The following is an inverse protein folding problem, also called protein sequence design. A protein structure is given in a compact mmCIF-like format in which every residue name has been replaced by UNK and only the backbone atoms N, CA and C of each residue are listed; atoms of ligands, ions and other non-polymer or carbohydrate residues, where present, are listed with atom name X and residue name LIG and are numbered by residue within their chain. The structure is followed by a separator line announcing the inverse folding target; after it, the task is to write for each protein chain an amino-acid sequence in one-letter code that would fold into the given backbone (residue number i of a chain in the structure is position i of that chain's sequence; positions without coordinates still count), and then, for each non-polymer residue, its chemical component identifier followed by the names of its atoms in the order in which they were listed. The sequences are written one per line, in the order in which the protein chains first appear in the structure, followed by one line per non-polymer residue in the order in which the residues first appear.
data_IF_019037306768
#
_entry.id   IF_019037306768
#
_cell.length_a   1.000
_cell.length_b   1.000
_cell.length_c   1.000
_cell.angle_alpha   90.00
_cell.angle_beta   90.00
_cell.angle_gamma   90.00
#
_symmetry.space_group_name_H-M   'P 1'
#
loop_
_entity.id
_entity.type
_entity.pdbx_description
1 polymer ?
#
# COMPACT_ATOMS: atom_id res chain seq x y z
N UNK A 1 3.98 4.82 -18.41
CA UNK A 1 3.88 4.48 -20.26
C UNK A 1 5.66 3.59 -20.01
N UNK A 2 6.30 3.45 -19.15
CA UNK A 2 7.36 2.43 -19.37
C UNK A 2 6.43 0.76 -19.40
N UNK A 3 5.51 0.03 -18.30
CA UNK A 3 5.10 -0.92 -18.47
C UNK A 3 3.99 -0.86 -20.02
N UNK A 4 3.85 0.06 -20.30
CA UNK A 4 3.19 -0.31 -21.69
C UNK A 4 4.05 -0.52 -22.90
N UNK A 5 5.14 0.45 -23.20
CA UNK A 5 5.98 -0.02 -23.85
C UNK A 5 6.44 -1.40 -23.73
N UNK A 6 7.31 -1.59 -22.48
CA UNK A 6 7.78 -3.42 -21.87
C UNK A 6 6.38 -4.14 -22.59
N UNK A 7 5.42 -4.02 -22.50
CA UNK A 7 3.98 -5.16 -22.90
C UNK A 7 4.27 -4.64 -24.28
N UNK A 8 4.49 -3.74 -25.24
CA UNK A 8 4.26 -3.99 -26.33
C UNK A 8 5.51 -4.68 -27.55
N UNK A 9 6.57 -4.36 -26.42
CA UNK A 9 8.06 -5.25 -27.00
C UNK A 9 7.94 -6.61 -26.72
N UNK A 10 7.24 -6.95 -25.29
CA UNK A 10 7.25 -8.61 -24.82
C UNK A 10 5.94 -9.19 -25.73
N UNK A 11 5.26 -8.31 -26.85
CA UNK A 11 4.33 -8.90 -27.57
C UNK A 11 4.52 -9.13 -29.16
N UNK A 12 5.79 -8.16 -29.45
CA UNK A 12 6.41 -8.36 -30.63
C UNK A 12 7.32 -9.71 -30.76
N UNK A 13 7.90 -10.09 -29.81
CA UNK A 13 8.52 -11.32 -29.43
C UNK A 13 7.48 -12.90 -29.01
N UNK A 14 6.74 -12.85 -27.96
CA UNK A 14 6.09 -14.18 -28.06
C UNK A 14 4.87 -13.86 -28.97
N UNK A 15 4.25 -13.24 -29.46
CA UNK A 15 2.65 -12.58 -30.37
C UNK A 15 1.73 -12.43 -29.49
N UNK A 16 0.45 -11.78 -29.89
CA UNK A 16 -0.12 -11.11 -29.26
C UNK A 16 -1.28 -11.72 -28.18
N UNK A 17 -1.43 -12.94 -28.41
CA UNK A 17 -2.05 -14.15 -27.57
C UNK A 17 -1.42 -14.71 -26.50
N UNK A 18 -0.35 -14.82 -26.73
CA UNK A 18 0.64 -15.06 -25.24
C UNK A 18 0.57 -14.00 -24.49
N UNK A 19 1.05 -13.04 -25.06
CA UNK A 19 1.19 -11.41 -24.11
C UNK A 19 -0.08 -11.23 -23.57
N UNK A 20 -1.19 -11.52 -23.89
CA UNK A 20 -2.38 -10.84 -22.90
C UNK A 20 -2.59 -12.10 -22.01
N UNK A 21 -1.88 -13.17 -21.69
CA UNK A 21 -1.72 -14.31 -20.80
C UNK A 21 -0.59 -13.44 -19.39
N UNK A 22 0.19 -12.90 -19.88
CA UNK A 22 0.77 -12.63 -19.10
C UNK A 22 0.73 -10.88 -18.02
N UNK A 23 0.89 -11.62 -16.58
CA UNK A 23 0.37 -10.14 -15.83
C UNK A 23 1.65 -9.30 -15.63
N UNK A 24 1.51 -8.01 -16.87
CA UNK A 24 2.59 -7.41 -16.65
C UNK A 24 2.52 -6.06 -16.19
N UNK A 25 3.23 -5.17 -15.51
CA UNK A 25 3.01 -4.08 -15.10
C UNK A 25 3.86 -3.46 -13.97
N UNK A 26 3.17 -2.57 -13.34
CA UNK A 26 4.01 -1.82 -12.11
C UNK A 26 3.53 -3.03 -10.48
N UNK A 27 4.24 -3.37 -9.72
CA UNK A 27 4.06 -3.85 -8.47
C UNK A 27 2.61 -3.28 -8.18
N UNK A 28 2.04 -2.02 -8.15
CA UNK A 28 1.48 -1.61 -7.41
C UNK A 28 0.00 -2.29 -8.89
N UNK A 29 -0.12 -1.66 -10.03
CA UNK A 29 -0.92 -2.10 -10.86
C UNK A 29 -1.20 -3.86 -10.83
N UNK A 30 -0.29 -4.45 -10.36
CA UNK A 30 -0.40 -5.86 -10.22
C UNK A 30 -1.00 -6.60 -9.11
N UNK A 31 -0.63 -6.03 -7.83
CA UNK A 31 -1.53 -6.11 -6.91
C UNK A 31 -2.63 -5.39 -6.81
N UNK A 32 -2.88 -4.58 -7.18
CA UNK A 32 -4.55 -3.92 -7.15
C UNK A 32 -5.01 -4.86 -7.86
N UNK A 33 -4.60 -5.89 -9.20
CA UNK A 33 -5.26 -6.91 -9.84
C UNK A 33 -5.52 -8.09 -8.97
N UNK A 34 -4.89 -8.18 -7.99
CA UNK A 34 -4.89 -9.09 -7.07
C UNK A 34 -5.98 -9.07 -6.50
N UNK A 35 -5.66 -7.87 -5.20
CA UNK A 35 -6.20 -6.98 -4.64
C UNK A 35 -8.04 -7.12 -4.89
N UNK A 36 -8.34 -6.74 -5.88
CA UNK A 36 -9.61 -7.09 -6.50
C UNK A 36 -10.38 -8.12 -6.75
N UNK A 37 -9.54 -8.82 -6.64
CA UNK A 37 -9.73 -10.32 -6.74
C UNK A 37 -10.01 -11.02 -5.59
N UNK A 38 -9.55 -10.72 -4.75
CA UNK A 38 -9.38 -11.20 -2.72
C UNK A 38 -10.05 -10.29 -1.88
N UNK A 39 -10.57 -9.43 -2.28
CA UNK A 39 -10.28 -8.13 -1.04
C UNK A 39 -11.32 -8.34 -0.27
N UNK A 40 -12.65 -9.46 -0.23
CA UNK A 40 -13.67 -9.70 0.74
C UNK A 40 -12.75 -10.32 1.85
N UNK A 41 -11.74 -11.55 1.66
CA UNK A 41 -10.82 -11.75 2.50
C UNK A 41 -9.96 -10.96 3.15
N UNK A 42 -10.56 -9.70 3.16
CA UNK A 42 -9.18 -8.53 3.98
C UNK A 42 -10.46 -7.71 4.82
N UNK A 43 -11.60 -7.89 4.38
CA UNK A 43 -13.06 -6.84 4.68
C UNK A 43 -13.27 -5.60 3.79
N UNK A 44 -12.38 -5.78 2.54
CA UNK A 44 -12.78 -4.67 1.93
C UNK A 44 -13.65 -4.96 0.48
N UNK A 45 -14.42 -4.09 0.09
CA UNK A 45 -15.90 -4.61 -1.62
C UNK A 45 -14.41 -4.64 -2.41
N UNK A 46 -14.71 -5.23 -3.12
CA UNK A 46 -14.17 -5.35 -4.15
C UNK A 46 -13.70 -4.22 -5.30
N UNK A 47 -14.56 -3.52 -5.34
CA UNK A 47 -14.94 -2.42 -5.95
C UNK A 47 -14.54 -0.66 -5.42
N UNK A 48 -13.08 -1.20 -4.20
CA UNK A 48 -12.79 -0.52 -3.53
C UNK A 48 -12.02 0.96 -3.84
N UNK A 49 -12.37 2.29 -3.56
CA UNK A 49 -11.48 3.17 -3.68
C UNK A 49 -9.93 3.55 -3.76
N UNK A 50 -9.63 3.72 -4.68
CA UNK A 50 -7.83 3.84 -4.54
C UNK A 50 -7.73 5.93 -4.14
N UNK A 51 -7.42 5.45 -3.15
CA UNK A 51 -7.03 7.25 -2.73
C UNK A 51 -5.70 7.74 -3.00
N UNK A 52 -5.62 8.50 -4.19
CA UNK A 52 -4.27 9.12 -4.35
C UNK A 52 -3.43 9.92 -3.60
N UNK A 53 -2.19 10.88 -3.43
CA UNK A 53 -1.89 11.53 -2.44
C UNK A 53 -2.59 13.00 -2.44
N UNK A 54 -3.15 13.61 -2.89
CA UNK A 54 -4.34 14.50 -2.88
C UNK A 54 -5.31 13.82 -1.55
N UNK A 55 -5.94 12.93 -1.72
CA UNK A 55 -7.17 12.34 -1.11
C UNK A 55 -6.52 11.51 0.26
N UNK A 56 -5.30 11.43 0.28
CA UNK A 56 -4.76 10.79 1.25
C UNK A 56 -4.24 11.80 2.31
N UNK A 57 -3.68 13.37 1.57
CA UNK A 57 -3.13 14.44 2.26
C UNK A 57 -4.86 15.06 2.63
N UNK A 58 -5.96 15.06 2.45
CA UNK A 58 -6.99 15.91 2.45
C UNK A 58 -7.43 14.82 3.79
N UNK A 59 -7.07 13.75 4.19
CA UNK A 59 -8.11 13.26 5.08
C UNK A 59 -7.19 12.99 6.46
N UNK A 60 -6.00 13.34 6.16
CA UNK A 60 -4.69 13.03 7.18
C UNK A 60 -5.05 14.60 7.63
N UNK A 61 -5.20 15.55 6.57
CA UNK A 61 -5.22 16.73 7.61
C UNK A 61 -6.35 17.41 8.28
N UNK A 62 -7.89 16.83 7.72
CA UNK A 62 -9.00 16.57 8.27
C UNK A 62 -8.48 16.14 9.90
N UNK A 63 -7.86 14.61 9.70
CA UNK A 63 -8.11 13.90 10.87
C UNK A 63 -7.21 14.80 12.05
N UNK A 64 -5.71 15.79 11.74
CA UNK A 64 -4.96 16.94 12.28
C UNK A 64 -6.11 17.78 12.84
N UNK A 65 -6.47 18.66 12.19
CA UNK A 65 -8.05 19.63 12.84
C UNK A 65 -8.88 18.74 13.87
N UNK A 66 -9.26 17.51 13.23
CA UNK A 66 -10.13 17.22 14.09
C UNK A 66 -9.73 16.91 15.71
N UNK A 67 -8.67 16.72 15.77
CA UNK A 67 -8.09 16.22 16.92
C UNK A 67 -7.14 17.38 18.06
N UNK A 68 -7.24 18.37 17.28
CA UNK A 68 -6.98 19.46 17.76
C UNK A 68 -6.13 20.05 18.06
N UNK A 69 -5.27 19.24 17.42
CA UNK A 69 -3.54 19.29 16.94
C UNK A 69 -2.89 20.47 15.90
N UNK A 70 -1.25 21.62 16.55
CA UNK A 70 -1.34 22.09 15.81
C UNK A 70 -0.77 22.11 14.47
N UNK A 71 -1.50 22.84 13.71
CA UNK A 71 -1.21 22.19 11.82
C UNK A 71 0.34 22.44 11.30
N UNK A 72 1.22 23.57 12.10
CA UNK A 72 2.61 23.92 12.47
C UNK A 72 3.25 23.08 12.69
N UNK A 73 3.04 22.03 13.73
CA UNK A 73 4.03 20.78 14.35
C UNK A 73 3.69 20.05 13.58
N UNK A 74 2.39 19.99 12.88
CA UNK A 74 1.86 18.19 12.44
C UNK A 74 1.48 18.61 11.12
N UNK A 75 2.71 19.36 10.44
CA UNK A 75 2.24 19.52 8.56
C UNK A 75 1.79 18.07 7.81
N UNK A 76 0.57 18.45 7.33
CA UNK A 76 -0.03 16.98 6.96
C UNK A 76 0.93 16.25 5.57
N UNK A 77 1.54 16.66 4.56
CA UNK A 77 2.46 15.70 3.99
C UNK A 77 3.42 15.33 4.50
N UNK A 78 4.23 15.56 5.81
CA UNK A 78 5.66 15.32 6.66
C UNK A 78 4.48 14.01 7.40
N UNK A 79 3.62 14.72 7.64
CA UNK A 79 2.73 12.74 8.54
C UNK A 79 2.03 12.14 7.03
N UNK A 80 1.78 11.99 6.18
CA UNK A 80 1.77 11.19 5.36
C UNK A 80 2.87 10.30 4.44
N UNK A 81 3.60 11.08 4.61
CA UNK A 81 5.22 10.42 4.29
C UNK A 81 5.60 9.55 5.23
N UNK A 82 5.44 10.27 6.66
CA UNK A 82 5.69 9.21 7.71
C UNK A 82 5.08 7.83 7.69
N UNK A 83 3.29 8.09 7.40
CA UNK A 83 2.59 6.79 7.52
C UNK A 83 3.39 5.99 6.26
N UNK A 84 3.32 6.88 4.98
CA UNK A 84 4.14 5.87 4.22
C UNK A 84 5.33 5.15 3.85
N UNK A 85 5.78 5.53 4.66
CA UNK A 85 7.47 5.11 5.44
C UNK A 85 6.99 3.68 6.50
N UNK A 86 6.02 3.58 7.38
CA UNK A 86 5.47 2.89 8.05
C UNK A 86 4.65 1.59 7.15
N UNK A 87 4.25 2.09 6.15
CA UNK A 87 3.22 1.05 5.48
C UNK A 87 4.54 0.21 4.70
N UNK A 88 5.40 1.01 3.68
CA UNK A 88 6.28 1.06 3.04
C UNK A 88 7.41 0.17 3.25
N UNK A 89 7.52 -0.22 4.97
CA UNK A 89 8.55 -0.99 5.67
C UNK A 89 7.60 -2.22 6.27
N UNK A 90 6.10 -2.36 6.06
CA UNK A 90 5.32 -3.52 6.58
C UNK A 90 4.97 -3.28 8.47
N UNK A 91 4.84 -2.09 8.77
CA UNK A 91 4.80 -1.52 10.10
C UNK A 91 3.18 -1.26 10.06
N UNK A 92 2.36 -1.82 10.57
CA UNK A 92 0.79 -1.71 10.83
C UNK A 92 0.67 -1.03 12.20
N UNK A 93 -0.69 -0.60 12.29
CA UNK A 93 -0.89 0.35 13.52
C UNK A 93 -0.48 -0.86 14.83
N UNK A 94 -0.85 -1.34 15.14
CA UNK A 94 -0.42 -2.77 15.34
C UNK A 94 1.03 -2.99 15.89
N UNK A 95 1.93 -2.85 14.78
CA UNK A 95 3.35 -2.93 15.29
C UNK A 95 4.33 -1.38 15.38
N UNK A 96 3.65 -0.59 14.57
CA UNK A 96 4.14 0.88 15.33
C UNK A 96 3.48 0.75 16.83
N UNK A 97 2.48 0.38 17.58
CA UNK A 97 2.21 0.55 18.67
C UNK A 97 2.92 -0.72 19.93
N UNK A 98 3.59 -1.58 19.04
CA UNK A 98 4.09 -2.73 19.85
C UNK A 98 5.85 -2.38 20.24
N UNK A 99 6.25 -0.71 19.21
CA UNK A 99 7.47 -0.63 19.42
C UNK A 99 8.07 0.79 19.62
N UNK A 100 8.31 0.32 21.69
CA UNK A 100 8.82 1.47 21.64
C UNK A 100 9.57 2.14 20.96
N UNK A 101 10.60 2.27 20.06
CA UNK A 101 11.79 3.00 19.42
C UNK A 101 10.83 3.87 18.64
N UNK A 102 9.97 3.64 18.06
CA UNK A 102 9.08 4.33 16.83
C UNK A 102 8.40 5.21 17.60
N UNK A 103 7.64 4.87 18.74
CA UNK A 103 7.10 5.85 19.57
C UNK A 103 7.70 7.13 20.44
N UNK A 104 9.23 6.49 20.70
CA UNK A 104 10.04 7.41 21.41
C UNK A 104 10.76 7.99 20.26
N UNK A 105 10.87 8.03 19.08
CA UNK A 105 11.61 8.45 18.08
C UNK A 105 10.40 10.06 17.48
N UNK A 106 9.24 9.44 17.27
CA UNK A 106 7.86 10.58 16.89
C UNK A 106 7.62 11.29 17.88
N UNK A 107 8.08 11.24 19.09
CA UNK A 107 7.99 11.98 20.62
C UNK A 107 9.33 12.96 20.75
N UNK A 108 10.55 12.46 19.87
CA UNK A 108 11.54 13.21 20.34
C UNK A 108 11.61 14.31 18.77
N UNK A 109 10.93 13.82 18.07
CA UNK A 109 10.76 14.67 16.96
C UNK A 109 9.16 15.96 17.14
N UNK A 110 9.00 16.19 18.66
CA UNK A 110 7.55 16.76 18.89
C UNK A 110 6.08 16.32 18.17
N UNK A 111 5.99 15.26 18.10
CA UNK A 111 4.66 14.74 17.22
C UNK A 111 4.55 13.49 17.97
N UNK A 112 4.15 13.13 19.33
CA UNK A 112 4.25 11.71 19.67
C UNK A 112 2.95 11.50 19.54
N UNK A 113 2.11 12.08 18.61
CA UNK A 113 0.23 11.87 18.11
C UNK A 113 0.10 11.26 17.17
N UNK A 114 1.49 10.85 16.44
CA UNK A 114 1.24 10.38 15.01
C UNK A 114 1.06 8.77 14.92
N UNK A 115 1.02 8.41 16.01
CA UNK A 115 0.22 6.46 16.17
C UNK A 115 -1.05 6.16 15.82
N UNK A 116 -1.74 8.02 16.38
CA UNK A 116 -2.76 8.45 17.58
C UNK A 116 -3.34 8.58 15.25
N UNK A 117 -2.82 9.24 14.68
CA UNK A 117 -3.25 9.73 13.53
C UNK A 117 -2.93 8.68 12.78
N UNK A 118 -2.09 7.52 12.51
CA UNK A 118 -1.88 6.39 12.06
C UNK A 118 -3.08 6.01 12.07
N UNK A 119 -3.23 5.55 13.18
CA UNK A 119 -4.51 4.48 13.64
C UNK A 119 -6.36 5.11 12.99
N UNK A 120 -6.01 6.32 13.35
CA UNK A 120 -7.37 6.76 12.61
C UNK A 120 -7.48 7.05 11.23
N UNK A 121 -6.18 7.46 10.40
CA UNK A 121 -6.30 7.25 9.26
C UNK A 121 -6.63 6.04 8.77
N UNK A 122 -5.95 4.94 9.03
CA UNK A 122 -6.33 3.51 8.54
C UNK A 122 -7.67 3.43 8.65
N UNK A 123 -8.13 3.21 10.11
CA UNK A 123 -9.84 3.06 10.11
C UNK A 123 -10.87 3.53 9.45
N UNK A 124 -10.47 5.32 9.08
CA UNK A 124 -11.11 6.01 7.99
C UNK A 124 -11.44 5.57 6.49
N UNK A 125 -10.05 5.00 6.18
CA UNK A 125 -9.97 4.07 5.27
C UNK A 125 -10.86 2.66 4.71
N UNK A 126 -10.54 2.57 5.96
CA UNK A 126 -11.11 0.93 5.92
C UNK A 126 -12.92 1.28 5.92
N UNK A 127 -13.39 2.07 6.83
CA UNK A 127 -14.78 2.38 6.66
C UNK A 127 -15.61 3.01 5.68
N UNK A 128 -14.55 3.66 4.89
CA UNK A 128 -14.91 3.91 3.52
C UNK A 128 -14.49 2.84 2.48
N UNK A 129 -13.99 2.10 2.43
CA UNK A 129 -13.89 0.82 1.63
C UNK A 129 -12.73 1.24 0.57
N UNK A 130 -11.81 1.92 1.51
CA UNK A 130 -10.26 2.75 0.39
C UNK A 130 -9.43 2.42 0.71
N UNK A 131 -8.77 2.18 -0.05
CA UNK A 131 -7.00 1.80 -0.05
C UNK A 131 -6.04 3.37 -0.47
N UNK A 132 -5.35 3.41 -0.11
CA UNK A 132 -4.19 4.45 -0.56
C UNK A 132 -3.09 3.46 -1.83
N UNK A 133 -2.33 4.26 -2.15
CA UNK A 133 -1.18 3.20 -2.73
C UNK A 133 -0.34 2.59 -2.03
N UNK A 134 -0.18 3.32 -0.85
CA UNK A 134 1.11 2.22 -0.28
C UNK A 134 0.42 0.62 0.61
N UNK A 135 -0.86 1.12 0.66
CA UNK A 135 -2.14 0.16 0.76
C UNK A 135 -2.06 -0.69 -0.28
N UNK A 136 -1.71 -0.92 -1.38
CA UNK A 136 -1.48 -1.90 -2.68
C UNK A 136 -0.76 -3.00 -2.20
N UNK A 137 0.41 -2.24 -1.36
CA UNK A 137 1.85 -3.19 -1.55
C UNK A 137 1.15 -3.97 -0.26
N UNK A 138 0.95 -2.65 1.06
CA UNK A 138 0.94 -3.80 2.60
C UNK A 138 -0.54 -4.79 2.27
N UNK A 139 -1.32 -4.16 2.10
CA UNK A 139 -2.56 -5.11 2.12
C UNK A 139 -2.21 -6.61 1.29
N UNK A 140 -1.46 -6.60 0.06
CA UNK A 140 -1.03 -7.44 -0.49
C UNK A 140 -0.26 -8.77 0.08
N UNK A 141 0.73 -7.72 0.87
CA UNK A 141 1.54 -8.60 1.99
C UNK A 141 0.94 -9.46 2.77
N UNK A 142 -0.45 -8.37 3.87
CA UNK A 142 -1.27 -8.93 4.83
C UNK A 142 -2.12 -9.96 4.32
N UNK A 143 -2.85 -10.10 2.72
CA UNK A 143 -3.51 -11.02 2.22
C UNK A 143 -2.66 -12.18 2.11
N UNK A 144 -1.53 -12.27 1.03
CA UNK A 144 -0.75 -13.62 1.55
C UNK A 144 -0.48 -14.18 2.83
N UNK A 145 -0.07 -13.73 3.59
CA UNK A 145 0.13 -14.15 4.81
C UNK A 145 -0.32 -14.28 5.54
N UNK A 146 -1.86 -14.11 5.97
CA UNK A 146 -2.94 -14.70 6.39
C UNK A 146 -3.87 -15.40 5.85
N UNK A 147 -3.44 -15.54 4.61
CA UNK A 147 -4.59 -16.36 3.87
C UNK A 147 -3.63 -17.81 2.89
N UNK A 148 -3.27 -18.54 3.39
CA UNK A 148 -2.46 -19.57 2.99
C UNK A 148 -2.93 -20.29 1.56
N UNK A 149 -4.11 -20.24 1.49
CA UNK A 149 -4.89 -20.95 0.21
C UNK A 149 -4.98 -19.50 -1.01
N UNK A 150 -4.82 -18.53 -0.56
CA UNK A 150 -4.74 -17.45 -1.63
C UNK A 150 -3.09 -17.29 -1.74
N UNK A 151 -2.31 -17.43 -1.67
CA UNK A 151 -0.86 -17.62 -1.09
C UNK A 151 -0.58 -18.42 -2.40
N UNK A 152 -0.54 -19.86 -2.15
CA UNK A 152 -0.77 -21.66 -3.05
C UNK A 152 -1.36 -20.96 -4.42
N UNK A 153 -2.45 -20.13 -4.79
CA UNK A 153 -3.11 -20.24 -5.91
C UNK A 153 -2.67 -19.00 -6.79
N UNK A 154 -1.51 -18.28 -6.02
CA UNK A 154 -1.01 -17.48 -6.92
C UNK A 154 0.89 -18.02 -7.24
N UNK A 155 1.28 -18.82 -6.19
CA UNK A 155 2.26 -19.33 -6.45
C UNK A 155 1.85 -20.86 -7.62
N UNK A 156 0.71 -21.33 -7.61
CA UNK A 156 0.67 -22.05 -8.58
C UNK A 156 0.31 -21.16 -9.98
N UNK A 157 0.43 -20.08 -10.07
CA UNK A 157 -0.41 -19.33 -11.09
C UNK A 157 0.74 -18.79 -11.85
N UNK A 158 1.76 -18.23 -11.29
CA UNK A 158 3.27 -17.88 -11.54
C UNK A 158 4.31 -18.49 -10.92
N UNK A 159 4.94 -19.27 -11.74
CA UNK A 159 5.97 -20.04 -11.85
C UNK A 159 7.46 -19.45 -12.15
N UNK A 160 7.08 -17.68 -13.26
CA UNK A 160 8.14 -17.33 -13.11
C UNK A 160 7.81 -15.45 -12.84
N UNK A 161 8.69 -15.26 -12.24
CA UNK A 161 8.38 -13.65 -11.82
C UNK A 161 9.54 -13.03 -12.19
N UNK A 162 9.75 -11.79 -12.69
CA UNK A 162 10.66 -11.65 -13.87
C UNK A 162 10.78 -9.72 -13.34
N UNK A 163 11.23 -9.20 -12.39
CA UNK A 163 11.48 -7.95 -11.84
C UNK A 163 12.66 -6.77 -12.86
N UNK A 164 12.33 -5.94 -13.37
CA UNK A 164 13.25 -5.14 -13.96
C UNK A 164 13.10 -4.13 -12.65
N UNK A 165 14.50 -3.35 -12.81
CA UNK A 165 15.03 -2.06 -11.99
C UNK A 165 15.01 -2.38 -10.77
N UNK A 166 15.52 -3.65 -10.43
CA UNK A 166 15.36 -4.70 -8.84
C UNK A 166 16.35 -3.72 -8.08
N UNK A 167 17.11 -3.08 -8.32
CA UNK A 167 17.64 -2.13 -7.52
C UNK A 167 16.79 -1.22 -6.83
N UNK A 168 15.85 -0.65 -7.22
CA UNK A 168 14.84 0.52 -7.01
C UNK A 168 13.77 -0.06 -5.80
N UNK A 169 13.48 -1.51 -5.92
CA UNK A 169 12.53 -2.14 -4.86
C UNK A 169 12.79 -1.41 -3.00
N UNK A 170 11.72 -1.65 -2.64
CA UNK A 170 11.82 -1.85 -1.20
C UNK A 170 11.21 -2.98 -0.62
N UNK A 171 11.15 -3.03 1.02
CA UNK A 171 11.12 -3.54 1.78
C UNK A 171 9.63 -4.91 1.45
N UNK A 172 8.36 -3.64 1.06
CA UNK A 172 6.72 -4.10 0.53
C UNK A 172 6.77 -5.04 -0.48
N UNK A 173 8.01 -4.89 -1.66
CA UNK A 173 7.21 -5.31 -3.16
C UNK A 173 8.38 -6.46 -3.00
#
# INVERSE_FOLDING_TARGET
KAAREMKARVAEIVGEGEAKNLWMGTFHSVFARILRQEADKLGFPRDFTIYDTQDSGRLIASIIKEMGLDKDIYKFKQIRNRISGFKNSLITVKAYFNDPNLQEADTMSRRPKIGEIYKEYVDRCFKSGAMDFDDLLLKTNELLNMHPSVLAKYQDRFKYILVDEYQDTNHSQ
#
